data_IF_806100786975
#
_entry.id   IF_806100786975
#
_cell.length_a   1.000
_cell.length_b   1.000
_cell.length_c   1.000
_cell.angle_alpha   90.00
_cell.angle_beta   90.00
_cell.angle_gamma   90.00
#
_symmetry.space_group_name_H-M   'P 1'
#
loop_
_entity.id
_entity.type
_entity.pdbx_description
1 polymer ?
#
# COMPACT_ATOMS: atom_id res chain seq x y z
N UNK A 1 -48.72 36.19 3.10
CA UNK A 1 -48.88 34.54 3.21
C UNK A 1 -47.63 34.06 2.52
N UNK A 2 -46.37 33.53 3.40
CA UNK A 2 -45.28 33.11 2.60
C UNK A 2 -45.64 31.76 3.62
N UNK A 3 -46.02 30.56 3.05
CA UNK A 3 -45.62 28.98 2.81
C UNK A 3 -44.06 28.43 3.10
N UNK A 4 -43.63 28.60 3.56
CA UNK A 4 -42.67 27.60 3.86
C UNK A 4 -42.39 26.03 3.55
N UNK A 5 -41.80 25.93 2.96
CA UNK A 5 -41.38 25.02 2.37
C UNK A 5 -40.46 23.69 2.93
N UNK A 6 -40.76 23.05 3.81
CA UNK A 6 -39.60 22.29 4.68
C UNK A 6 -39.36 21.22 3.51
N UNK A 7 -38.60 21.06 2.87
CA UNK A 7 -38.19 19.43 1.97
C UNK A 7 -37.11 18.69 3.89
N UNK A 8 -37.98 18.10 3.38
CA UNK A 8 -37.44 16.67 4.14
C UNK A 8 -36.14 15.80 3.69
N UNK A 9 -35.17 16.48 4.54
CA UNK A 9 -34.02 15.47 4.32
C UNK A 9 -34.31 13.62 4.60
N UNK A 10 -34.62 13.44 3.40
CA UNK A 10 -34.51 11.77 3.13
C UNK A 10 -33.20 11.02 3.55
N UNK A 11 -33.26 10.98 4.94
CA UNK A 11 -31.69 9.80 5.33
C UNK A 11 -31.69 8.53 4.46
N UNK A 12 -31.09 8.45 3.29
CA UNK A 12 -30.77 7.28 2.62
C UNK A 12 -30.10 6.48 3.65
N UNK A 13 -30.54 5.96 5.00
CA UNK A 13 -29.63 4.82 5.60
C UNK A 13 -29.47 3.77 4.22
N UNK A 14 -28.28 3.51 4.20
CA UNK A 14 -27.95 2.08 2.89
C UNK A 14 -27.87 1.19 3.89
N UNK A 15 -28.95 0.18 3.96
CA UNK A 15 -29.16 -0.85 4.81
C UNK A 15 -27.64 -1.68 4.90
N UNK A 16 -27.21 -1.70 6.42
CA UNK A 16 -26.33 -2.49 6.26
C UNK A 16 -26.43 -3.93 6.19
N UNK A 17 -25.04 -4.89 4.98
CA UNK A 17 -25.50 -5.88 4.71
C UNK A 17 -24.94 -6.62 5.92
N UNK A 18 -25.76 -8.08 6.45
CA UNK A 18 -26.20 -8.54 7.19
C UNK A 18 -24.42 -8.95 7.62
N UNK A 19 -23.46 -9.22 8.47
CA UNK A 19 -22.45 -9.97 9.18
C UNK A 19 -22.63 -11.23 8.62
N UNK A 20 -21.55 -12.57 8.60
CA UNK A 20 -21.75 -13.69 8.20
C UNK A 20 -20.72 -14.20 9.55
N UNK A 21 -21.42 -14.96 10.08
CA UNK A 21 -21.00 -15.78 11.04
C UNK A 21 -19.27 -15.43 11.66
N UNK A 22 -18.37 -15.76 10.42
CA UNK A 22 -17.12 -15.62 11.06
C UNK A 22 -16.67 -13.83 11.04
N UNK A 23 -17.42 -13.48 10.03
CA UNK A 23 -17.63 -11.80 11.08
C UNK A 23 -18.32 -11.39 11.91
N UNK A 24 -19.25 -11.93 12.25
CA UNK A 24 -19.79 -11.67 13.83
C UNK A 24 -18.62 -12.28 14.65
N UNK A 25 -18.07 -13.29 14.70
CA UNK A 25 -17.69 -13.79 15.32
C UNK A 25 -16.17 -13.01 15.85
N UNK A 26 -15.71 -12.47 14.92
CA UNK A 26 -14.29 -11.38 14.65
C UNK A 26 -14.81 -9.81 15.28
N UNK A 27 -15.92 -9.44 15.24
CA UNK A 27 -16.47 -8.25 15.61
C UNK A 27 -17.13 -8.65 17.46
N UNK A 28 -17.34 -9.50 17.49
CA UNK A 28 -17.38 -9.91 19.43
C UNK A 28 -16.03 -10.05 19.72
N UNK A 29 -15.40 -10.99 19.06
CA UNK A 29 -13.60 -10.96 19.79
C UNK A 29 -13.07 -9.49 20.00
N UNK A 30 -12.67 -8.53 18.59
CA UNK A 30 -12.34 -7.72 18.49
C UNK A 30 -13.14 -6.67 19.76
N UNK A 31 -14.13 -6.48 20.02
CA UNK A 31 -15.17 -5.91 20.97
C UNK A 31 -14.78 -6.18 22.50
N UNK A 32 -13.63 -7.19 22.99
CA UNK A 32 -13.83 -7.40 24.09
C UNK A 32 -12.44 -7.00 24.52
N UNK A 33 -12.43 -6.08 25.50
CA UNK A 33 -11.15 -5.43 25.81
C UNK A 33 -10.62 -5.94 27.19
N UNK A 34 -10.81 -7.18 27.16
CA UNK A 34 -9.96 -8.41 27.97
C UNK A 34 -9.36 -8.78 27.39
N UNK A 35 -9.19 -9.15 26.11
CA UNK A 35 -8.14 -9.81 25.26
C UNK A 35 -7.28 -7.88 24.97
N UNK A 36 -6.16 -8.14 24.96
CA UNK A 36 -5.38 -7.44 24.89
C UNK A 36 -5.03 -6.93 23.54
N UNK A 37 -4.56 -7.97 22.46
CA UNK A 37 -4.16 -7.89 21.55
C UNK A 37 -5.24 -9.69 20.31
N UNK A 38 -5.65 -8.62 19.74
CA UNK A 38 -6.73 -9.51 18.64
C UNK A 38 -6.45 -9.34 16.94
N UNK A 39 -6.05 -10.78 16.48
CA UNK A 39 -6.06 -10.98 14.84
C UNK A 39 -7.20 -11.27 14.22
N UNK A 40 -6.95 -10.70 13.42
CA UNK A 40 -8.30 -10.74 12.21
C UNK A 40 -7.38 -10.94 10.79
N UNK A 41 -7.51 -12.28 10.17
CA UNK A 41 -7.06 -12.61 8.85
C UNK A 41 -7.87 -13.04 8.42
N UNK A 42 -7.51 -13.11 6.43
CA UNK A 42 -8.60 -13.62 5.68
C UNK A 42 -8.01 -12.86 4.43
N UNK A 43 -8.14 -13.58 3.30
CA UNK A 43 -7.79 -13.26 1.83
C UNK A 43 -8.47 -12.25 1.27
N UNK A 44 -7.74 -11.71 -0.18
CA UNK A 44 -8.75 -10.59 -0.93
C UNK A 44 -10.16 -10.94 -1.38
N UNK A 45 -11.04 -9.83 -0.36
CA UNK A 45 -12.73 -10.16 -1.10
C UNK A 45 -13.49 -10.72 0.28
N UNK A 46 -12.48 -10.79 1.54
CA UNK A 46 -13.12 -11.71 2.80
C UNK A 46 -13.96 -10.53 4.01
N UNK A 47 -13.69 -9.22 3.48
CA UNK A 47 -14.63 -8.33 4.03
C UNK A 47 -14.10 -8.01 5.27
N UNK A 48 -12.87 -7.97 5.34
CA UNK A 48 -11.68 -7.49 6.19
C UNK A 48 -12.33 -5.73 6.81
N UNK A 49 -12.08 -5.09 6.01
CA UNK A 49 -12.69 -3.31 6.17
C UNK A 49 -13.75 -3.42 6.49
N UNK A 50 -14.93 -4.12 6.09
CA UNK A 50 -16.29 -4.30 6.08
C UNK A 50 -16.30 -4.38 8.24
N UNK A 51 -15.77 -5.53 8.49
CA UNK A 51 -15.49 -5.91 9.71
C UNK A 51 -14.91 -5.06 10.53
N UNK A 52 -13.84 -4.23 10.40
CA UNK A 52 -12.93 -3.58 11.02
C UNK A 52 -13.78 -2.42 10.99
N UNK A 53 -14.61 -1.71 10.23
CA UNK A 53 -15.46 -0.36 10.12
C UNK A 53 -17.06 -1.05 11.26
N UNK A 54 -16.94 -2.17 11.56
CA UNK A 54 -18.03 -2.49 12.46
C UNK A 54 -17.58 -2.35 14.05
N UNK A 55 -16.49 -3.16 13.96
CA UNK A 55 -15.26 -2.85 15.34
C UNK A 55 -15.13 -1.54 15.93
N UNK A 56 -14.91 -0.04 14.64
CA UNK A 56 -14.63 0.95 15.00
C UNK A 56 -15.80 1.61 15.52
N UNK A 57 -16.65 1.25 15.04
CA UNK A 57 -18.37 1.84 15.15
C UNK A 57 -18.67 1.55 16.85
N UNK A 58 -18.50 0.40 16.72
CA UNK A 58 -19.17 -0.32 18.32
C UNK A 58 -18.18 0.46 19.42
N UNK A 59 -16.70 0.39 19.26
CA UNK A 59 -15.46 0.79 20.58
C UNK A 59 -15.37 2.07 20.56
N UNK A 60 -16.29 2.98 19.20
CA UNK A 60 -16.03 3.93 19.31
C UNK A 60 -16.92 4.82 20.29
N UNK A 61 -18.29 4.28 20.24
CA UNK A 61 -18.79 4.44 21.39
C UNK A 61 -18.73 4.57 23.07
N UNK A 62 -17.60 4.01 23.16
CA UNK A 62 -17.17 3.50 24.64
C UNK A 62 -15.71 4.48 24.88
N UNK A 63 -14.82 4.09 24.13
CA UNK A 63 -13.50 4.08 24.09
C UNK A 63 -12.52 5.38 22.93
N UNK A 64 -11.91 5.82 23.32
CA UNK A 64 -10.65 6.27 22.67
C UNK A 64 -10.20 5.78 21.66
N UNK A 65 -10.77 5.50 20.08
CA UNK A 65 -10.00 4.40 19.11
C UNK A 65 -9.13 5.36 18.19
N UNK A 66 -8.48 5.16 17.66
CA UNK A 66 -7.64 5.38 16.89
C UNK A 66 -7.49 4.05 15.44
N UNK A 67 -7.44 4.58 14.06
CA UNK A 67 -7.57 3.68 12.89
C UNK A 67 -6.16 3.80 12.10
N UNK A 68 -5.34 2.82 11.95
CA UNK A 68 -3.92 3.21 11.59
C UNK A 68 -3.61 2.36 10.84
N UNK A 69 -2.28 2.17 9.93
CA UNK A 69 -2.03 1.40 8.73
C UNK A 69 -0.42 1.72 9.21
N UNK A 70 0.14 0.79 7.84
CA UNK A 70 1.55 0.66 8.14
C UNK A 70 2.07 1.62 6.91
N UNK A 71 1.28 2.05 6.27
CA UNK A 71 1.75 2.81 5.35
C UNK A 71 0.96 4.17 4.71
N UNK A 72 1.45 5.55 4.80
CA UNK A 72 0.16 5.85 3.80
C UNK A 72 -0.83 6.20 3.07
N UNK A 73 -0.19 5.19 1.70
CA UNK A 73 -1.53 4.35 1.00
C UNK A 73 -2.29 3.74 1.99
N UNK A 74 -2.45 2.87 2.54
CA UNK A 74 -3.13 1.93 3.13
C UNK A 74 -3.99 3.21 3.79
N UNK A 75 -3.87 3.90 4.83
CA UNK A 75 -4.56 4.55 5.71
C UNK A 75 -5.44 5.03 4.65
N UNK A 76 -4.98 6.57 3.74
CA UNK A 76 -5.67 6.94 3.04
C UNK A 76 -7.02 5.68 1.84
N UNK A 77 -6.39 4.86 1.85
CA UNK A 77 -7.67 3.89 1.32
C UNK A 77 -8.64 3.80 2.00
N UNK A 78 -8.57 3.37 3.32
CA UNK A 78 -9.23 3.08 5.11
C UNK A 78 -9.73 3.87 5.13
N UNK A 79 -9.48 5.12 4.82
CA UNK A 79 -9.99 6.36 5.31
C UNK A 79 -11.36 6.77 4.36
N UNK A 80 -10.92 6.34 2.82
CA UNK A 80 -11.66 6.22 1.28
C UNK A 80 -13.01 5.21 2.02
N UNK A 81 -12.90 4.46 1.85
CA UNK A 81 -13.54 3.34 2.32
C UNK A 81 -14.77 3.09 3.41
N UNK A 82 -14.23 3.97 4.61
CA UNK A 82 -15.04 3.62 5.71
C UNK A 82 -15.22 4.97 6.25
N UNK A 83 -14.81 5.82 5.76
CA UNK A 83 -15.33 7.75 6.22
C UNK A 83 -14.55 7.70 7.65
N UNK A 84 -13.41 7.13 7.71
CA UNK A 84 -12.88 6.85 9.24
C UNK A 84 -11.56 7.85 8.91
N UNK A 85 -11.24 9.10 10.01
CA UNK A 85 -9.85 9.30 10.11
C UNK A 85 -8.83 7.98 10.05
N UNK A 86 -7.76 7.69 8.70
CA UNK A 86 -6.79 6.85 9.32
C UNK A 86 -5.28 7.42 9.33
N UNK A 87 -4.66 7.35 10.12
CA UNK A 87 -3.08 7.92 10.13
C UNK A 87 -2.14 6.40 9.56
N UNK A 88 -0.84 7.12 9.46
CA UNK A 88 -0.09 5.98 9.27
C UNK A 88 0.61 5.68 10.72
N UNK A 89 1.01 4.77 11.24
CA UNK A 89 2.02 3.81 12.40
C UNK A 89 2.97 5.15 12.88
N UNK A 90 3.58 5.38 12.06
CA UNK A 90 4.75 6.96 12.09
C UNK A 90 3.96 8.15 12.35
N UNK A 91 3.52 8.19 11.85
CA UNK A 91 2.41 9.75 12.49
C UNK A 91 1.89 9.67 13.76
N UNK A 92 0.73 8.51 13.75
CA UNK A 92 0.24 8.02 15.06
C UNK A 92 1.98 8.47 16.46
N UNK A 93 2.79 7.38 16.10
CA UNK A 93 4.03 7.57 16.96
C UNK A 93 4.70 8.77 17.24
N UNK A 94 4.33 9.93 16.09
CA UNK A 94 4.87 11.13 16.03
C UNK A 94 6.21 11.06 15.86
N UNK A 95 6.48 10.10 14.94
CA UNK A 95 7.91 9.86 14.33
C UNK A 95 8.34 11.75 14.18
N UNK A 96 9.99 11.81 14.87
CA UNK A 96 10.15 13.81 14.30
C UNK A 96 9.90 13.74 12.25
N UNK A 97 9.61 14.66 12.11
CA UNK A 97 9.52 15.02 10.83
C UNK A 97 10.61 15.83 10.74
N UNK A 98 11.53 16.20 9.35
CA UNK A 98 12.36 17.43 9.48
C UNK A 98 11.75 18.49 9.71
N UNK A 99 10.06 19.51 9.51
CA UNK A 99 9.75 20.42 9.80
C UNK A 99 9.36 20.69 11.32
N UNK A 100 9.32 19.41 12.16
CA UNK A 100 9.24 18.88 13.32
C UNK A 100 9.89 20.26 14.40
N UNK A 101 8.92 21.27 15.41
CA UNK A 101 9.62 22.29 16.19
C UNK A 101 10.31 21.38 17.09
N UNK A 102 11.48 21.66 17.80
CA UNK A 102 12.50 21.25 18.90
C UNK A 102 11.67 20.58 19.85
N UNK A 103 11.58 19.83 20.34
CA UNK A 103 11.16 18.82 21.68
C UNK A 103 11.50 19.71 23.00
N UNK A 104 10.04 20.40 23.61
CA UNK A 104 10.59 21.39 24.62
C UNK A 104 11.43 20.66 25.72
N UNK A 105 11.74 19.25 25.47
CA UNK A 105 12.38 18.36 26.42
C UNK A 105 13.87 17.92 25.32
N UNK A 106 13.85 18.42 24.78
CA UNK A 106 15.40 18.25 24.01
C UNK A 106 14.89 17.75 22.75
N UNK A 107 16.84 17.84 21.65
CA UNK A 107 16.83 17.75 20.52
C UNK A 107 16.14 16.06 20.07
N UNK A 108 14.92 16.12 18.79
CA UNK A 108 14.26 14.70 19.18
C UNK A 108 15.46 13.58 18.19
N UNK A 109 15.71 12.52 18.99
CA UNK A 109 16.60 11.32 18.44
C UNK A 109 16.02 10.85 16.93
N UNK A 110 17.18 11.31 16.03
CA UNK A 110 16.67 10.74 14.20
C UNK A 110 15.96 9.34 14.16
N UNK A 111 15.23 9.07 13.88
CA UNK A 111 14.86 7.89 13.40
C UNK A 111 13.99 7.09 14.73
N UNK A 112 13.82 7.89 16.13
CA UNK A 112 13.06 7.54 16.91
C UNK A 112 11.79 7.86 17.30
N UNK A 113 10.64 7.52 17.99
CA UNK A 113 9.34 8.02 17.99
C UNK A 113 9.66 8.63 18.94
N UNK A 114 8.53 9.99 19.22
CA UNK A 114 8.23 11.09 20.22
C UNK A 114 7.22 10.37 21.48
N UNK A 115 6.37 9.33 20.90
CA UNK A 115 5.48 8.55 21.89
C UNK A 115 6.08 7.53 22.56
N UNK A 116 6.52 7.16 23.42
CA UNK A 116 6.77 6.10 23.86
C UNK A 116 5.93 5.60 25.75
N UNK A 117 6.92 4.87 26.35
CA UNK A 117 6.30 5.05 27.77
C UNK A 117 6.17 5.97 28.68
N UNK A 118 7.13 6.79 28.14
CA UNK A 118 7.49 8.30 29.29
C UNK A 118 6.64 9.37 28.91
N UNK A 119 5.65 9.10 27.51
CA UNK A 119 5.02 9.92 26.68
C UNK A 119 3.97 9.03 25.93
N UNK A 120 2.85 8.70 26.62
CA UNK A 120 2.24 7.48 26.05
C UNK A 120 1.17 7.79 24.98
N UNK A 121 0.44 7.03 24.04
CA UNK A 121 -0.48 7.60 23.21
C UNK A 121 -1.76 7.43 24.43
N UNK A 122 -2.92 8.25 23.97
CA UNK A 122 -3.98 8.84 24.75
C UNK A 122 -4.76 7.48 24.24
N UNK A 123 -4.73 6.78 22.96
CA UNK A 123 -6.31 6.11 22.65
C UNK A 123 -6.43 4.51 23.64
N UNK A 124 -7.04 4.13 23.74
CA UNK A 124 -7.82 3.40 24.44
C UNK A 124 -7.55 2.17 23.50
N UNK A 125 -7.81 1.99 22.53
CA UNK A 125 -7.55 1.31 21.13
C UNK A 125 -7.01 1.18 19.72
N UNK A 126 -6.42 0.61 19.72
CA UNK A 126 -5.34 0.60 18.24
C UNK A 126 -5.85 -0.07 17.14
N UNK A 127 -6.76 0.33 16.52
CA UNK A 127 -7.11 -0.71 15.36
C UNK A 127 -6.14 -0.17 13.94
N UNK A 128 -5.38 -1.81 13.88
CA UNK A 128 -4.81 -1.51 12.77
C UNK A 128 -4.88 -2.34 11.05
N UNK A 129 -5.11 -1.61 10.32
CA UNK A 129 -5.47 -2.51 8.79
C UNK A 129 -4.27 -2.51 7.90
N UNK A 130 -3.84 -3.58 6.96
CA UNK A 130 -2.55 -4.13 6.48
C UNK A 130 -1.81 -4.36 7.24
N UNK A 131 -1.35 -5.06 8.78
CA UNK A 131 -0.75 -5.70 9.35
C UNK A 131 0.03 -6.49 8.91
N UNK A 132 -0.05 -7.20 7.88
CA UNK A 132 1.25 -8.13 7.27
C UNK A 132 1.93 -7.44 6.41
N UNK A 133 1.74 -5.76 6.76
CA UNK A 133 2.84 -5.06 6.54
C UNK A 133 3.82 -4.46 7.37
N UNK A 134 3.41 -4.89 8.41
CA UNK A 134 4.41 -4.41 9.61
C UNK A 134 5.53 -4.63 10.55
N UNK A 135 6.43 -4.10 10.18
CA UNK A 135 7.85 -4.22 10.69
C UNK A 135 7.90 -4.77 12.39
N UNK A 136 8.47 -5.48 13.01
CA UNK A 136 8.93 -6.07 14.01
C UNK A 136 9.28 -4.70 15.06
N UNK A 137 10.29 -3.82 13.80
CA UNK A 137 10.51 -2.84 14.96
C UNK A 137 10.24 -1.66 15.16
N UNK A 138 8.75 -1.50 14.08
CA UNK A 138 7.64 -0.54 14.42
C UNK A 138 6.43 -0.78 15.50
N UNK A 139 6.48 -2.51 15.47
CA UNK A 139 5.48 -2.86 16.14
C UNK A 139 5.88 -2.55 17.79
N UNK A 140 7.48 -3.29 18.19
CA UNK A 140 7.68 -2.65 19.05
C UNK A 140 7.56 -1.42 19.60
N UNK A 141 7.89 0.00 18.56
CA UNK A 141 8.07 1.08 18.96
C UNK A 141 5.86 1.69 19.75
N UNK A 142 5.27 1.00 18.96
CA UNK A 142 3.60 0.59 18.86
C UNK A 142 3.32 0.30 20.25
N UNK A 143 4.09 -0.93 20.71
CA UNK A 143 4.00 -1.82 22.12
C UNK A 143 4.62 -0.57 23.09
N UNK A 144 5.47 -0.50 22.71
CA UNK A 144 6.20 0.98 24.00
C UNK A 144 5.24 1.99 24.45
N UNK A 145 4.74 2.23 23.13
CA UNK A 145 3.92 4.09 23.19
C UNK A 145 2.69 3.45 23.79
N UNK A 146 2.10 2.42 23.71
CA UNK A 146 0.68 2.27 24.67
C UNK A 146 0.64 2.52 25.84
N UNK A 147 -0.69 3.17 26.15
CA UNK A 147 -0.72 3.55 27.50
C UNK A 147 -1.36 2.08 28.37
N UNK A 148 -1.25 1.75 29.80
CA UNK A 148 -1.60 1.02 30.44
C UNK A 148 -3.46 0.74 30.01
N UNK A 149 -3.62 -0.50 29.88
CA UNK A 149 -4.88 -1.18 29.31
C UNK A 149 -5.15 -0.69 28.04
N UNK A 150 -4.46 -0.40 27.34
CA UNK A 150 -5.08 -0.17 25.81
C UNK A 150 -5.16 -1.82 25.01
N UNK A 151 -5.60 -1.84 24.21
CA UNK A 151 -5.77 -2.74 23.41
C UNK A 151 -5.28 -2.80 21.87
N UNK A 152 -5.13 -3.62 21.30
CA UNK A 152 -4.81 -3.37 19.55
C UNK A 152 -5.62 -4.52 18.77
N UNK A 153 -5.93 -4.05 17.94
CA UNK A 153 -7.24 -4.73 16.35
C UNK A 153 -6.27 -5.08 15.61
N UNK A 154 -5.94 -6.03 15.01
CA UNK A 154 -5.24 -5.99 14.38
C UNK A 154 -5.58 -6.84 12.89
N UNK A 155 -5.94 -6.51 11.67
CA UNK A 155 -6.29 -6.79 10.04
C UNK A 155 -5.63 -6.56 9.35
N UNK A 156 -5.18 -8.14 8.66
CA UNK A 156 -4.38 -8.16 7.74
C UNK A 156 -4.64 -9.28 6.82
N UNK A 157 -3.89 -10.15 6.07
CA UNK A 157 -3.42 -11.11 4.77
C UNK A 157 -2.41 -11.63 5.16
N UNK A 158 -2.16 -12.75 6.02
CA UNK A 158 -1.82 -13.66 6.60
C UNK A 158 -0.67 -14.39 5.02
N UNK A 159 -1.20 -14.41 3.88
CA UNK A 159 -0.89 -14.92 2.98
C UNK A 159 0.04 -13.99 2.06
N UNK A 160 0.01 -13.08 2.06
CA UNK A 160 0.90 -11.65 1.97
C UNK A 160 2.49 -11.64 1.82
N UNK A 161 2.57 -10.85 0.85
CA UNK A 161 4.05 -10.49 0.94
C UNK A 161 4.56 -9.99 2.57
N UNK A 162 5.21 -10.52 3.36
CA UNK A 162 5.76 -9.68 5.11
C UNK A 162 6.65 -8.47 4.63
N UNK A 163 7.19 -8.27 5.27
CA UNK A 163 7.75 -6.83 5.35
C UNK A 163 9.41 -6.90 4.59
N UNK A 164 9.62 -6.18 4.04
CA UNK A 164 10.92 -6.29 3.20
C UNK A 164 12.12 -5.73 4.29
N UNK A 165 12.25 -4.96 4.99
CA UNK A 165 13.28 -4.43 6.29
C UNK A 165 13.30 -5.17 7.39
N UNK A 166 12.68 -6.65 7.61
CA UNK A 166 12.81 -7.48 8.69
C UNK A 166 14.00 -8.26 8.60
N UNK A 167 15.01 -7.22 8.94
CA UNK A 167 16.39 -8.81 9.51
C UNK A 167 16.84 -8.92 10.47
N UNK A 168 15.31 -8.95 11.71
CA UNK A 168 15.82 -9.53 12.87
C UNK A 168 15.53 -10.96 13.18
N UNK A 169 15.68 -11.74 12.06
CA UNK A 169 15.16 -12.99 12.22
C UNK A 169 14.24 -13.99 12.91
N UNK A 170 13.34 -12.25 13.35
CA UNK A 170 12.09 -13.00 13.79
C UNK A 170 10.71 -13.41 12.61
N UNK A 171 9.95 -14.11 13.01
CA UNK A 171 8.62 -13.97 12.63
C UNK A 171 7.95 -12.43 12.09
N UNK A 172 7.30 -12.19 11.39
CA UNK A 172 6.55 -10.69 11.14
C UNK A 172 5.49 -11.05 12.03
N UNK A 173 5.09 -9.30 12.69
CA UNK A 173 4.42 -9.48 14.29
C UNK A 173 2.97 -9.97 13.73
N UNK A 174 2.29 -9.54 12.80
CA UNK A 174 1.30 -10.29 12.16
C UNK A 174 1.33 -11.75 12.16
N UNK A 175 2.07 -12.56 11.81
CA UNK A 175 2.06 -13.85 11.74
C UNK A 175 2.20 -14.37 13.35
N UNK A 176 2.98 -13.58 14.13
CA UNK A 176 3.20 -13.86 15.59
C UNK A 176 2.00 -13.99 16.19
N UNK A 177 1.56 -12.92 16.43
CA UNK A 177 0.09 -12.67 16.89
C UNK A 177 -0.59 -13.83 16.23
N UNK A 178 -1.38 -13.94 15.01
CA UNK A 178 -2.28 -15.35 14.67
C UNK A 178 -1.65 -16.47 15.41
N UNK A 179 -0.68 -16.81 15.89
CA UNK A 179 -0.23 -17.82 16.33
C UNK A 179 -0.33 -17.87 18.16
N UNK A 180 0.04 -16.48 18.15
CA UNK A 180 0.26 -16.62 20.33
C UNK A 180 -1.12 -15.85 21.08
N UNK A 181 -2.28 -15.15 19.91
CA UNK A 181 -3.34 -14.32 20.44
C UNK A 181 -4.59 -14.82 19.98
N UNK A 182 -5.60 -14.52 20.28
CA UNK A 182 -7.04 -14.30 20.44
C UNK A 182 -7.05 -14.02 18.28
N UNK A 183 -7.59 -14.79 17.49
CA UNK A 183 -7.38 -14.75 16.14
C UNK A 183 -8.83 -15.41 15.30
N UNK A 184 -9.47 -14.43 14.48
CA UNK A 184 -10.10 -15.39 13.39
C UNK A 184 -9.94 -15.28 12.44
N UNK A 185 -10.11 -16.26 11.51
CA UNK A 185 -9.63 -16.32 10.41
C UNK A 185 -10.84 -16.38 9.31
N UNK A 186 -11.36 -15.02 8.08
CA UNK A 186 -12.35 -14.77 7.47
C UNK A 186 -11.79 -16.02 6.57
N UNK A 187 -12.64 -16.28 6.01
CA UNK A 187 -12.71 -17.35 4.90
C UNK A 187 -13.65 -17.42 3.56
N UNK A 188 -15.15 -17.20 3.99
CA UNK A 188 -15.71 -17.10 3.18
C UNK A 188 -15.70 -15.57 2.31
N UNK A 189 -15.24 -15.73 0.97
CA UNK A 189 -15.38 -15.12 0.40
C UNK A 189 -16.68 -14.33 -0.21
N UNK A 190 -16.63 -12.84 -0.50
CA UNK A 190 -17.99 -12.42 -0.94
C UNK A 190 -17.91 -12.07 -2.43
N UNK A 191 -16.82 -11.93 -2.99
CA UNK A 191 -16.50 -11.90 -4.18
C UNK A 191 -16.73 -13.46 -4.71
N UNK A 192 -17.54 -14.37 -4.29
CA UNK A 192 -17.71 -15.80 -4.54
C UNK A 192 -18.00 -15.51 -5.89
N UNK A 193 -17.66 -17.15 -6.72
CA UNK A 193 -17.40 -17.02 -8.49
C UNK A 193 -16.52 -15.99 -9.08
N UNK A 194 -15.39 -15.05 -8.43
CA UNK A 194 -14.47 -14.52 -8.39
C UNK A 194 -13.38 -15.36 -8.97
N UNK A 195 -12.94 -15.22 -10.32
CA UNK A 195 -12.07 -16.28 -10.99
C UNK A 195 -10.98 -16.29 -10.50
N UNK A 196 -10.32 -14.52 -10.49
CA UNK A 196 -9.13 -14.54 -9.48
C UNK A 196 -9.06 -15.00 -8.64
N UNK A 197 -9.96 -14.94 -7.66
CA UNK A 197 -10.02 -15.32 -6.20
C UNK A 197 -9.48 -17.13 -6.20
N UNK A 198 -10.43 -17.54 -7.33
CA UNK A 198 -9.92 -19.07 -6.85
C UNK A 198 -9.03 -19.60 -7.76
N UNK A 199 -8.46 -18.50 -8.65
CA UNK A 199 -6.92 -18.59 -9.34
C UNK A 199 -5.90 -18.40 -7.88
N UNK A 200 -5.93 -17.65 -7.52
CA UNK A 200 -5.33 -17.23 -6.14
C UNK A 200 -5.68 -18.22 -5.10
N UNK A 201 -6.46 -18.75 -4.43
CA UNK A 201 -6.63 -19.93 -4.01
C UNK A 201 -5.70 -20.98 -4.33
N UNK A 202 -5.75 -21.21 -5.85
CA UNK A 202 -4.99 -22.49 -6.58
C UNK A 202 -3.35 -22.21 -6.15
N UNK A 203 -3.22 -20.76 -6.11
CA UNK A 203 -1.57 -20.24 -6.48
C UNK A 203 -1.30 -20.58 -4.94
N UNK A 204 -1.86 -20.32 -3.92
CA UNK A 204 -1.57 -20.98 -2.48
C UNK A 204 -1.81 -22.55 -2.29
N UNK A 205 -2.11 -22.91 -2.46
CA UNK A 205 -2.12 -24.59 -2.51
C UNK A 205 -1.03 -25.30 -3.51
N UNK A 206 -0.29 -24.44 -4.24
CA UNK A 206 1.16 -24.58 -5.31
C UNK A 206 0.75 -24.88 -6.19
N UNK A 207 -0.67 -25.01 -7.09
CA UNK A 207 -1.51 -25.35 -7.83
C UNK A 207 -1.32 -24.59 -9.17
N UNK A 208 -1.28 -24.88 -10.41
CA UNK A 208 -1.75 -24.25 -11.37
C UNK A 208 -2.66 -23.32 -11.59
N UNK A 209 -3.03 -22.00 -11.87
CA UNK A 209 -3.91 -21.04 -11.93
C UNK A 209 -4.61 -21.17 -13.86
N UNK A 210 -6.30 -21.48 -13.28
CA UNK A 210 -6.42 -21.81 -14.53
C UNK A 210 -6.79 -20.55 -15.70
N UNK A 211 -6.47 -20.95 -16.75
CA UNK A 211 -6.51 -19.93 -17.72
C UNK A 211 -8.92 -19.48 -17.96
N UNK A 212 -8.89 -18.52 -17.60
CA UNK A 212 -10.44 -18.32 -18.02
C UNK A 212 -10.48 -16.78 -18.96
N UNK A 213 -11.70 -16.26 -18.74
CA UNK A 213 -12.19 -14.92 -19.34
C UNK A 213 -11.42 -13.87 -18.20
N UNK A 214 -11.20 -14.06 -16.96
CA UNK A 214 -10.50 -12.88 -15.89
C UNK A 214 -9.36 -13.35 -15.42
N UNK A 215 -8.41 -14.65 -15.94
CA UNK A 215 -7.24 -15.07 -15.45
C UNK A 215 -6.57 -15.19 -16.82
N UNK A 216 -5.63 -14.86 -17.28
CA UNK A 216 -4.97 -14.80 -18.72
C UNK A 216 -3.52 -15.56 -18.00
N UNK A 217 -2.79 -16.11 -19.29
CA UNK A 217 -1.91 -16.67 -18.56
C UNK A 217 -0.87 -16.91 -19.96
N UNK A 218 0.36 -16.04 -20.49
CA UNK A 218 1.03 -15.61 -21.72
C UNK A 218 2.20 -16.76 -21.40
N UNK A 219 2.66 -17.65 -21.96
CA UNK A 219 3.76 -18.37 -21.77
C UNK A 219 4.86 -18.22 -22.74
N UNK A 220 6.19 -17.58 -22.69
CA UNK A 220 7.13 -17.24 -23.77
C UNK A 220 8.43 -16.95 -22.92
N UNK A 221 9.24 -17.18 -23.89
CA UNK A 221 10.80 -17.07 -23.62
C UNK A 221 11.47 -15.07 -23.03
N UNK A 222 10.44 -14.60 -23.78
CA UNK A 222 10.80 -13.13 -23.84
C UNK A 222 9.91 -12.73 -23.55
N UNK A 223 9.76 -12.89 -21.79
CA UNK A 223 8.84 -12.12 -21.39
C UNK A 223 8.51 -10.62 -21.53
N UNK A 224 9.52 -9.69 -21.21
CA UNK A 224 9.65 -8.27 -21.76
C UNK A 224 9.30 -7.78 -23.23
N UNK A 225 9.78 -8.40 -24.40
CA UNK A 225 9.44 -8.10 -25.51
C UNK A 225 7.96 -8.82 -25.45
N UNK A 226 7.10 -9.63 -24.96
CA UNK A 226 5.99 -10.03 -24.82
C UNK A 226 4.98 -9.12 -24.24
N UNK A 227 5.13 -8.36 -23.08
CA UNK A 227 4.79 -7.21 -22.32
C UNK A 227 4.85 -6.16 -22.97
N UNK A 228 6.16 -5.61 -23.87
CA UNK A 228 5.84 -4.50 -24.14
C UNK A 228 4.89 -4.33 -26.11
N UNK A 229 5.14 -5.60 -26.87
CA UNK A 229 3.93 -6.34 -27.70
C UNK A 229 2.67 -5.76 -27.38
N UNK A 230 2.45 -6.75 -25.73
CA UNK A 230 0.73 -6.85 -25.13
C UNK A 230 0.46 -5.40 -24.85
N UNK A 231 1.18 -4.65 -24.11
CA UNK A 231 0.41 -3.62 -23.67
C UNK A 231 0.17 -2.16 -24.41
N UNK A 232 -0.64 -1.82 -24.53
CA UNK A 232 -1.63 -0.88 -25.35
C UNK A 232 -1.62 0.48 -24.25
N UNK A 233 -2.00 1.67 -24.85
CA UNK A 233 -2.22 2.88 -24.12
C UNK A 233 -3.10 2.57 -22.93
N UNK A 234 -4.05 1.89 -22.90
CA UNK A 234 -4.70 1.79 -21.97
C UNK A 234 -4.36 1.48 -20.34
N UNK A 235 -2.53 1.23 -20.60
CA UNK A 235 -1.99 0.79 -19.48
C UNK A 235 -1.01 2.40 -18.62
N UNK A 236 -1.22 3.17 -19.56
CA UNK A 236 -0.65 4.40 -19.19
C UNK A 236 -1.79 5.29 -17.92
N UNK A 237 -2.99 4.22 -18.01
CA UNK A 237 -4.37 4.92 -16.67
C UNK A 237 -4.16 4.32 -15.75
N UNK A 238 -4.36 5.21 -14.79
CA UNK A 238 -4.29 4.70 -13.12
C UNK A 238 -5.00 3.28 -12.89
N UNK A 239 -5.74 2.66 -13.48
CA UNK A 239 -6.45 1.77 -13.58
C UNK A 239 -6.33 0.35 -14.19
N UNK A 240 -5.17 0.28 -14.70
CA UNK A 240 -4.63 -0.75 -15.46
C UNK A 240 -2.99 -0.86 -14.78
N UNK A 241 -2.09 -1.72 -14.11
CA UNK A 241 -1.02 -1.73 -13.63
C UNK A 241 -0.54 -2.85 -13.74
N UNK A 242 1.11 -2.72 -14.55
CA UNK A 242 2.26 -3.74 -15.02
C UNK A 242 3.05 -3.95 -13.33
N UNK A 243 3.18 -5.10 -12.97
CA UNK A 243 3.52 -5.43 -12.03
C UNK A 243 4.24 -6.30 -11.80
N UNK A 244 5.84 -6.49 -11.39
CA UNK A 244 6.97 -7.22 -11.42
C UNK A 244 7.69 -7.52 -10.06
N UNK A 245 8.53 -8.18 -10.03
CA UNK A 245 8.95 -8.86 -8.44
C UNK A 245 10.22 -8.08 -8.16
N UNK A 246 10.74 -7.32 -9.02
CA UNK A 246 11.83 -6.81 -8.93
C UNK A 246 12.01 -5.31 -9.93
N UNK A 247 12.95 -4.68 -8.57
CA UNK A 247 13.08 -3.14 -9.37
C UNK A 247 14.03 -2.99 -10.22
N UNK A 248 15.74 -3.62 -9.87
CA UNK A 248 16.85 -3.33 -10.66
C UNK A 248 17.13 -4.64 -11.48
N UNK A 249 17.95 -4.34 -12.47
CA UNK A 249 18.37 -5.47 -13.20
C UNK A 249 17.60 -5.39 -14.51
N UNK A 250 18.22 -6.03 -15.86
CA UNK A 250 17.30 -6.21 -16.68
C UNK A 250 16.09 -6.77 -17.41
N UNK A 251 15.50 -7.33 -16.25
CA UNK A 251 14.05 -7.66 -16.00
C UNK A 251 13.21 -6.97 -14.86
N UNK A 252 13.96 -5.65 -14.98
CA UNK A 252 13.30 -5.13 -13.31
C UNK A 252 12.86 -3.83 -13.81
N UNK A 253 11.52 -3.02 -12.81
CA UNK A 253 10.93 -2.27 -13.06
C UNK A 253 11.68 -0.92 -13.64
N UNK A 254 12.90 -0.70 -13.16
CA UNK A 254 13.77 0.40 -13.47
C UNK A 254 14.40 0.14 -15.58
N UNK A 255 14.26 -0.77 -15.67
CA UNK A 255 14.54 -0.93 -17.26
C UNK A 255 12.97 -0.85 -18.03
N UNK A 256 12.10 -1.39 -17.95
CA UNK A 256 11.07 -1.58 -18.06
C UNK A 256 10.07 -0.37 -18.54
N UNK A 257 10.52 0.80 -17.64
CA UNK A 257 9.73 2.14 -17.61
C UNK A 257 9.97 2.67 -18.58
N UNK A 258 11.57 2.92 -19.01
CA UNK A 258 11.79 3.93 -20.34
C UNK A 258 10.68 3.40 -21.31
N UNK A 259 10.66 1.92 -21.80
CA UNK A 259 10.60 1.49 -22.78
C UNK A 259 9.23 1.51 -22.53
N UNK A 260 9.02 1.46 -21.59
CA UNK A 260 6.87 2.26 -21.59
C UNK A 260 6.69 3.21 -21.65
N UNK A 261 7.62 4.33 -20.88
CA UNK A 261 7.14 5.51 -21.69
C UNK A 261 7.60 6.03 -23.04
N UNK A 262 8.49 5.54 -23.83
CA UNK A 262 8.67 5.65 -25.02
C UNK A 262 7.47 4.92 -25.72
N UNK A 263 6.80 3.96 -25.70
CA UNK A 263 5.81 3.54 -25.95
C UNK A 263 4.56 4.44 -26.40
N UNK A 264 4.05 4.70 -24.75
CA UNK A 264 2.91 5.20 -24.36
C UNK A 264 3.07 6.80 -24.69
N UNK A 265 4.37 7.49 -24.24
CA UNK A 265 4.60 9.12 -24.18
C UNK A 265 5.98 9.45 -24.95
N UNK A 266 6.11 9.10 -26.14
CA UNK A 266 6.95 9.27 -27.01
C UNK A 266 7.63 10.78 -27.42
N UNK A 267 6.42 11.77 -27.22
CA UNK A 267 6.55 13.37 -27.22
C UNK A 267 6.33 14.14 -26.46
N UNK A 268 5.79 13.81 -25.32
CA UNK A 268 5.72 14.86 -24.26
C UNK A 268 6.52 15.65 -24.03
N UNK A 269 6.55 16.95 -23.06
CA UNK A 269 7.63 17.77 -22.92
C UNK A 269 8.66 17.01 -21.88
N UNK A 270 9.96 17.11 -21.67
CA UNK A 270 11.05 16.78 -21.24
C UNK A 270 11.14 17.68 -20.02
N UNK A 271 11.71 17.06 -19.03
CA UNK A 271 12.84 17.03 -17.58
C UNK A 271 13.66 16.26 -17.53
N UNK A 272 14.58 16.56 -16.99
CA UNK A 272 15.56 15.46 -17.00
C UNK A 272 16.06 16.43 -15.18
N UNK A 273 15.57 14.59 -14.41
CA UNK A 273 15.96 14.85 -13.00
C UNK A 273 16.95 14.18 -12.67
N UNK A 274 18.05 14.85 -11.64
CA UNK A 274 19.36 14.50 -11.22
C UNK A 274 18.62 13.61 -10.16
N UNK A 275 19.35 12.25 -10.25
CA UNK A 275 19.50 10.95 -8.80
C UNK A 275 20.35 11.40 -7.51
N UNK A 276 19.72 10.84 -6.37
CA UNK A 276 20.94 11.27 -5.49
C UNK A 276 22.10 10.34 -6.05
N UNK A 277 23.38 11.15 -5.66
CA UNK A 277 24.50 9.98 -5.41
C UNK A 277 25.13 9.41 -6.90
N UNK A 278 25.31 9.66 -8.19
CA UNK A 278 26.12 9.53 -9.09
C UNK A 278 25.75 7.91 -9.35
N UNK A 279 24.94 7.39 -8.43
CA UNK A 279 24.77 5.77 -8.81
C UNK A 279 23.51 5.37 -9.98
N UNK A 280 22.98 6.63 -10.10
CA UNK A 280 21.69 6.03 -10.74
C UNK A 280 21.56 7.29 -12.00
N UNK A 281 21.54 6.68 -12.96
CA UNK A 281 21.11 7.55 -14.16
C UNK A 281 20.38 8.42 -14.38
N UNK A 282 20.27 10.06 -14.41
CA UNK A 282 19.27 10.57 -14.54
C UNK A 282 17.90 9.72 -14.96
N UNK A 283 16.75 10.58 -14.21
CA UNK A 283 15.73 10.24 -14.36
C UNK A 283 14.80 11.22 -15.65
N UNK A 284 14.40 10.73 -16.65
CA UNK A 284 13.80 11.62 -18.09
C UNK A 284 12.41 11.30 -17.55
N UNK A 285 11.68 12.53 -17.21
CA UNK A 285 9.94 12.29 -16.97
C UNK A 285 9.63 13.45 -18.15
N UNK A 286 7.83 12.97 -18.33
CA UNK A 286 7.55 13.77 -19.50
C UNK A 286 6.11 14.08 -18.80
N UNK A 287 5.42 15.68 -19.44
CA UNK A 287 4.22 15.86 -19.13
C UNK A 287 3.16 14.47 -19.99
N UNK A 288 2.31 14.08 -18.99
CA UNK A 288 1.58 13.23 -19.21
C UNK A 288 2.26 11.34 -18.86
N UNK A 289 3.61 11.69 -17.83
CA UNK A 289 4.16 10.21 -17.92
C UNK A 289 2.81 9.55 -16.59
N UNK A 290 3.03 7.94 -16.45
CA UNK A 290 2.51 7.96 -15.27
C UNK A 290 3.62 7.84 -14.01
N UNK A 291 3.60 8.29 -12.79
CA UNK A 291 4.52 8.25 -11.93
C UNK A 291 4.19 7.54 -11.01
N UNK A 292 5.65 7.32 -9.78
CA UNK A 292 4.98 6.47 -8.56
C UNK A 292 5.99 7.19 -7.67
N UNK A 293 5.43 7.63 -6.75
CA UNK A 293 6.65 8.41 -5.61
C UNK A 293 6.84 7.07 -4.63
N UNK A 294 8.04 7.71 -3.99
CA UNK A 294 8.66 6.94 -3.69
C UNK A 294 9.01 6.67 -1.91
N UNK A 295 8.84 7.84 -1.21
CA UNK A 295 9.08 8.56 0.32
C UNK A 295 8.01 8.93 0.27
N UNK A 296 7.35 8.86 1.34
CA UNK A 296 6.63 10.05 2.50
C UNK A 296 7.41 11.30 2.00
N UNK A 297 6.32 12.14 1.43
CA UNK A 297 6.69 13.76 2.00
C UNK A 297 5.23 13.97 2.34
N UNK A 298 6.12 15.12 3.55
CA UNK A 298 5.01 15.42 4.51
C UNK A 298 4.04 16.92 4.15
N UNK A 299 5.14 17.55 3.58
CA UNK A 299 5.04 19.31 3.04
C UNK A 299 4.05 19.09 1.80
N UNK A 300 4.50 18.26 0.78
CA UNK A 300 3.61 17.82 -0.38
C UNK A 300 2.42 17.12 -0.02
N UNK A 301 2.04 16.60 0.95
CA UNK A 301 1.15 15.55 1.40
C UNK A 301 1.14 14.29 0.50
N UNK A 302 2.18 13.89 -0.26
CA UNK A 302 2.40 12.62 -1.12
C UNK A 302 2.81 11.72 -0.46
N UNK A 303 2.40 10.36 -0.58
CA UNK A 303 2.45 9.31 0.41
C UNK A 303 3.54 7.94 -0.34
N UNK A 304 4.55 7.69 -0.08
CA UNK A 304 4.76 5.92 -0.42
C UNK A 304 4.45 4.98 -1.43
N UNK A 305 4.48 5.55 -2.46
CA UNK A 305 3.68 4.28 -3.22
C UNK A 305 2.66 4.94 -4.05
N UNK A 306 1.84 6.39 -3.93
CA UNK A 306 1.36 6.92 -4.66
C UNK A 306 1.51 7.00 -5.82
N UNK A 307 0.33 7.24 -6.85
CA UNK A 307 0.56 6.34 -8.50
C UNK A 307 -0.05 7.84 -9.21
N UNK A 308 0.11 8.24 -9.73
CA UNK A 308 -0.38 9.79 -10.24
C UNK A 308 0.05 10.04 -11.93
N UNK A 309 -0.77 11.01 -12.48
CA UNK A 309 0.27 11.39 -13.64
C UNK A 309 1.17 12.73 -13.46
N UNK A 310 2.21 13.12 -14.23
CA UNK A 310 2.80 14.08 -14.69
C UNK A 310 1.98 14.95 -15.32
N UNK A 311 0.85 16.21 -15.36
CA UNK A 311 0.29 16.93 -16.05
C UNK A 311 0.74 17.96 -16.73
N UNK A 312 2.01 18.84 -16.14
CA UNK A 312 3.04 19.57 -16.85
C UNK A 312 4.48 19.20 -16.08
N UNK A 313 5.01 19.95 -17.26
CA UNK A 313 6.56 20.59 -16.82
C UNK A 313 7.10 21.39 -17.78
N UNK A 314 7.39 21.93 -16.66
CA UNK A 314 8.36 23.53 -17.08
C UNK A 314 10.18 23.44 -16.84
N UNK A 315 10.23 23.06 -17.98
CA UNK A 315 11.50 23.25 -18.39
C UNK A 315 12.86 24.09 -18.40
N UNK A 316 11.90 25.56 -17.43
CA UNK A 316 12.81 26.47 -17.51
C UNK A 316 12.74 26.89 -15.48
N UNK A 317 11.76 26.37 -14.98
CA UNK A 317 11.96 26.84 -13.48
C UNK A 317 12.09 25.18 -12.85
N UNK A 318 12.08 24.20 -14.12
CA UNK A 318 11.90 22.55 -13.58
C UNK A 318 11.02 22.55 -12.40
N UNK A 319 10.45 23.05 -12.48
CA UNK A 319 8.76 22.65 -11.91
C UNK A 319 7.88 21.44 -12.23
N UNK A 320 7.31 20.81 -11.72
CA UNK A 320 5.91 19.62 -12.23
C UNK A 320 4.54 19.90 -11.44
N UNK A 321 3.80 19.47 -12.12
CA UNK A 321 2.73 19.80 -11.76
C UNK A 321 2.49 18.28 -11.63
N UNK A 322 1.79 17.35 -10.61
CA UNK A 322 1.25 16.11 -10.72
C UNK A 322 0.19 16.15 -10.06
N UNK A 323 -0.28 15.03 -10.80
CA UNK A 323 -2.24 14.88 -10.79
C UNK A 323 -2.27 13.17 -9.44
N UNK A 324 -2.96 13.11 -8.23
CA UNK A 324 -2.95 12.10 -7.64
C UNK A 324 -4.69 12.16 -7.55
N UNK A 325 -5.49 11.09 -8.19
CA UNK A 325 -6.34 11.58 -8.01
C UNK A 325 -7.24 12.69 -8.69
N UNK A 326 -8.72 13.00 -7.45
CA UNK A 326 -8.93 14.46 -8.15
C UNK A 326 -7.80 14.91 -7.39
N UNK A 327 -6.31 15.04 -6.57
CA UNK A 327 -5.66 16.14 -5.80
C UNK A 327 -4.94 16.38 -7.26
N UNK A 328 -4.08 17.93 -7.58
CA UNK A 328 -3.50 18.44 -8.23
C UNK A 328 -2.26 19.32 -7.65
N UNK A 329 -1.22 19.22 -7.36
CA UNK A 329 -0.13 19.77 -6.55
C UNK A 329 1.23 20.20 -7.87
N UNK A 330 1.80 21.50 -7.28
CA UNK A 330 3.17 21.44 -7.66
C UNK A 330 4.26 21.04 -7.00
N UNK A 331 5.28 20.39 -7.71
CA UNK A 331 6.47 19.86 -6.95
C UNK A 331 7.63 21.05 -7.78
N UNK A 332 8.10 21.30 -6.62
CA UNK A 332 9.71 22.75 -6.81
C UNK A 332 10.67 22.19 -6.84
N UNK A 333 11.89 22.34 -8.03
CA UNK A 333 12.87 21.65 -7.66
C UNK A 333 13.65 21.84 -6.24
N UNK A 334 13.01 22.81 -5.52
CA UNK A 334 13.67 22.97 -4.19
C UNK A 334 12.52 23.30 -2.93
N UNK A 335 12.40 22.24 -1.92
CA UNK A 335 11.68 22.80 -0.86
C UNK A 335 12.74 22.93 0.05
N UNK A 336 12.15 24.01 1.48
CA UNK A 336 12.74 24.15 2.34
C UNK A 336 12.01 23.85 3.55
N UNK A 337 12.57 22.97 4.46
CA UNK A 337 12.48 22.51 5.52
C UNK A 337 13.26 22.75 7.04
N UNK A 338 12.39 23.28 8.13
CA UNK A 338 13.74 23.18 9.25
C UNK A 338 13.97 21.61 9.94
N UNK A 339 14.89 21.51 9.70
CA UNK A 339 15.59 20.65 10.40
C UNK A 339 15.63 20.92 12.15
N UNK A 340 14.94 20.33 12.95
CA UNK A 340 15.21 20.97 14.00
C UNK A 340 16.32 20.09 14.42
N UNK A 341 16.89 19.03 14.73
CA UNK A 341 17.69 18.35 14.84
C UNK A 341 19.26 18.81 14.72
N UNK A 342 19.77 19.59 13.87
CA UNK A 342 20.42 20.40 13.13
C UNK A 342 20.31 21.87 13.31
N UNK A 343 19.01 22.77 13.86
CA UNK A 343 18.84 24.10 14.11
C UNK A 343 18.59 24.52 13.38
N UNK A 344 18.39 24.43 11.64
CA UNK A 344 18.53 25.46 10.82
C UNK A 344 17.79 24.78 9.52
N UNK A 345 17.66 25.73 8.73
CA UNK A 345 16.56 25.26 7.41
C UNK A 345 17.65 24.48 6.52
N UNK A 346 16.96 23.32 5.92
CA UNK A 346 17.83 22.28 5.16
C UNK A 346 16.68 22.41 3.81
N UNK A 347 17.13 22.22 2.88
CA UNK A 347 16.61 22.24 1.76
C UNK A 347 16.58 20.86 1.01
N UNK A 348 16.02 20.47 0.27
CA UNK A 348 15.93 19.33 -0.97
C UNK A 348 14.97 19.32 -1.93
N UNK A 349 15.51 18.35 -2.81
CA UNK A 349 15.01 18.60 -3.93
C UNK A 349 13.61 17.06 -3.62
N UNK A 350 12.22 17.75 -4.03
CA UNK A 350 11.42 16.66 -3.70
C UNK A 350 11.11 15.45 -5.16
N UNK A 351 11.33 16.07 -6.29
CA UNK A 351 11.41 15.38 -7.75
C UNK A 351 12.07 14.60 -7.57
N UNK A 352 13.01 14.34 -6.82
CA UNK A 352 14.07 12.89 -6.47
C UNK A 352 13.30 11.66 -5.65
N UNK A 353 12.00 11.94 -5.00
CA UNK A 353 11.46 11.13 -5.04
C UNK A 353 10.28 10.59 -6.13
N UNK A 354 10.54 11.13 -7.28
CA UNK A 354 9.65 10.68 -8.50
C UNK A 354 10.40 9.42 -9.12
N UNK A 355 9.76 8.45 -9.58
CA UNK A 355 10.38 7.46 -10.67
C UNK A 355 9.01 6.84 -11.69
N UNK A 356 9.04 6.64 -12.67
CA UNK A 356 8.32 6.06 -13.39
C UNK A 356 7.43 5.13 -13.25
N UNK A 357 5.97 4.59 -13.41
CA UNK A 357 5.20 4.32 -12.53
C UNK A 357 4.07 3.34 -13.68
N UNK A 358 4.74 2.93 -14.90
CA UNK A 358 4.15 2.33 -15.75
C UNK A 358 4.02 0.73 -15.09
N UNK A 359 5.36 0.76 -14.35
CA UNK A 359 5.65 -0.89 -13.75
C UNK A 359 5.98 -0.72 -12.41
N UNK A 360 5.55 -1.28 -11.62
CA UNK A 360 5.57 -1.01 -10.50
C UNK A 360 6.47 -2.37 -9.58
N UNK A 361 6.99 -2.45 -8.45
CA UNK A 361 7.01 -3.79 -7.67
C UNK A 361 5.97 -4.65 -7.19
N UNK A 362 6.20 -5.84 -6.60
CA UNK A 362 4.60 -6.40 -6.02
C UNK A 362 4.69 -5.70 -5.17
N UNK A 363 5.86 -5.38 -4.13
CA UNK A 363 5.99 -4.54 -2.32
C UNK A 363 5.31 -3.28 -2.71
N UNK A 364 5.50 -2.24 -3.92
CA UNK A 364 4.91 -1.39 -4.07
C UNK A 364 3.16 -1.24 -4.07
N UNK A 365 2.87 -2.29 -4.55
CA UNK A 365 1.44 -2.97 -5.32
C UNK A 365 0.79 -3.14 -3.83
N UNK A 366 1.38 -3.49 -2.77
CA UNK A 366 0.42 -3.82 -1.92
C UNK A 366 -0.49 -2.18 -0.95
N UNK A 367 -1.41 -2.56 -0.70
CA UNK A 367 -2.49 -2.12 -0.10
C UNK A 367 -3.24 -0.81 -1.40
N UNK A 368 -2.97 -1.54 -2.53
CA UNK A 368 -3.27 -0.78 -4.14
C UNK A 368 -4.34 -1.97 -4.56
N UNK A 369 -5.10 -1.38 -5.25
CA UNK A 369 -6.02 -2.60 -6.48
C UNK A 369 -6.11 -1.75 -7.34
N UNK A 370 -6.20 -2.63 -8.59
CA UNK A 370 -6.40 -1.87 -10.13
C UNK A 370 -7.54 -2.87 -11.00
N UNK A 371 -7.98 -2.23 -11.76
CA UNK A 371 -9.18 -2.75 -12.59
C UNK A 371 -8.54 -4.31 -13.39
N UNK A 372 -7.14 -3.71 -14.29
CA UNK A 372 -6.10 -4.71 -14.81
C UNK A 372 -4.98 -4.61 -13.91
N UNK A 373 -4.72 -5.80 -14.04
CA UNK A 373 -2.93 -6.26 -13.65
C UNK A 373 -2.47 -6.97 -14.51
N UNK A 374 -1.06 -6.83 -14.93
CA UNK A 374 -0.57 -7.46 -16.02
C UNK A 374 0.93 -7.71 -15.19
N UNK A 375 1.15 -9.00 -14.84
CA UNK A 375 2.11 -9.58 -13.90
C UNK A 375 3.09 -10.30 -14.49
N UNK A 376 4.07 -9.54 -14.81
CA UNK A 376 5.42 -10.44 -15.63
C UNK A 376 6.53 -11.08 -14.62
N UNK A 377 6.11 -12.54 -14.74
CA UNK A 377 7.77 -13.26 -13.95
C UNK A 377 8.71 -14.09 -14.94
N UNK A 378 10.19 -13.89 -14.89
CA UNK A 378 11.09 -14.90 -15.56
C UNK A 378 11.92 -15.03 -14.61
N UNK A 379 12.55 -15.92 -15.13
CA UNK A 379 13.83 -17.33 -15.06
C UNK A 379 14.76 -15.95 -13.96
N UNK A 380 15.69 -15.12 -14.43
CA UNK A 380 16.09 -14.68 -14.14
C UNK A 380 16.03 -13.79 -12.42
N UNK A 381 14.89 -13.39 -12.40
CA UNK A 381 14.10 -13.16 -11.01
C UNK A 381 13.59 -14.09 -9.82
N UNK A 382 14.30 -15.42 -10.27
CA UNK A 382 14.06 -16.64 -9.81
C UNK A 382 14.00 -17.08 -7.96
N UNK A 383 14.78 -15.50 -7.55
CA UNK A 383 15.07 -15.64 -5.67
C UNK A 383 13.88 -14.60 -5.38
N UNK A 384 13.07 -13.64 -5.99
CA UNK A 384 11.98 -12.74 -5.25
C UNK A 384 10.96 -13.81 -6.02
N UNK A 385 10.83 -15.33 -6.63
CA UNK A 385 9.83 -16.06 -7.07
C UNK A 385 9.15 -16.98 -6.07
N UNK A 386 8.13 -16.81 -5.39
CA UNK A 386 7.16 -17.42 -4.54
C UNK A 386 5.75 -17.61 -4.46
N UNK A 387 4.90 -18.59 -3.75
CA UNK A 387 3.42 -18.32 -4.07
C UNK A 387 2.85 -17.10 -3.46
N UNK A 388 3.82 -15.93 -1.98
CA UNK A 388 2.93 -15.15 -1.85
C UNK A 388 3.52 -14.27 -2.29
N UNK A 389 4.19 -14.08 -3.34
CA UNK A 389 4.71 -13.02 -4.62
C UNK A 389 3.72 -12.75 -5.30
N UNK A 390 2.91 -14.37 -6.14
CA UNK A 390 2.50 -14.22 -6.98
C UNK A 390 0.92 -13.68 -6.66
N UNK A 391 0.74 -14.61 -5.41
CA UNK A 391 -0.51 -14.88 -4.78
C UNK A 391 -0.45 -12.77 -4.44
N UNK A 392 0.11 -12.01 -4.06
CA UNK A 392 0.00 -10.65 -3.95
C UNK A 392 -0.27 -9.90 -5.00
N UNK A 393 0.28 -10.30 -6.04
CA UNK A 393 0.74 -9.68 -7.46
C UNK A 393 -1.07 -9.76 -7.84
N UNK A 394 -1.73 -10.84 -8.07
CA UNK A 394 -2.19 -11.47 -8.61
C UNK A 394 -3.85 -11.24 -7.81
N UNK A 395 -3.69 -10.67 -6.37
CA UNK A 395 -4.91 -9.90 -5.70
C UNK A 395 -4.72 -8.55 -6.15
N UNK A 396 -4.07 -8.13 -6.70
CA UNK A 396 -4.51 -6.57 -6.86
C UNK A 396 -5.24 -6.31 -8.03
N UNK A 397 -5.52 -7.42 -8.48
CA UNK A 397 -6.44 -7.01 -9.75
C UNK A 397 -8.41 -7.25 -9.21
N UNK A 398 -9.19 -6.34 -9.54
CA UNK A 398 -10.15 -6.76 -9.59
C UNK A 398 -11.42 -7.09 -10.18
N UNK A 399 -11.06 -7.22 -11.53
CA UNK A 399 -11.28 -7.46 -12.64
C UNK A 399 -10.60 -8.38 -14.01
N UNK A 400 -9.49 -7.99 -14.29
CA UNK A 400 -8.52 -9.20 -14.60
C UNK A 400 -7.14 -8.97 -14.42
N UNK A 401 -6.80 -10.28 -14.78
CA UNK A 401 -5.14 -10.86 -14.64
C UNK A 401 -4.73 -11.54 -15.70
N UNK A 402 -3.66 -11.19 -15.55
CA UNK A 402 -2.74 -11.38 -17.11
C UNK A 402 -1.14 -11.67 -16.52
N UNK A 403 -0.91 -12.64 -16.41
CA UNK A 403 0.09 -13.43 -16.10
C UNK A 403 1.41 -13.75 -17.68
N UNK A 404 2.43 -12.73 -17.98
CA UNK A 404 3.70 -12.85 -18.37
C UNK A 404 4.35 -13.67 -17.69
N UNK A 405 4.62 -15.47 -18.25
CA UNK A 405 5.87 -15.96 -17.69
C UNK A 405 6.49 -16.76 -18.44
N UNK A 406 7.39 -17.32 -18.38
CA UNK A 406 8.17 -18.60 -18.49
C UNK A 406 7.79 -19.84 -17.86
N UNK A 407 7.70 -20.94 -18.14
CA UNK A 407 7.78 -22.43 -17.56
C UNK A 407 8.49 -22.52 -16.36
N UNK A 408 9.50 -22.07 -16.55
CA UNK A 408 10.77 -22.27 -15.34
C UNK A 408 9.94 -21.22 -14.37
N UNK A 409 9.75 -19.70 -14.41
CA UNK A 409 9.57 -19.22 -13.65
C UNK A 409 8.13 -19.29 -12.36
N UNK A 410 7.45 -19.80 -13.51
CA UNK A 410 5.66 -20.32 -13.00
C UNK A 410 6.02 -21.76 -11.89
N UNK A 411 6.57 -22.50 -12.61
CA UNK A 411 7.08 -23.48 -11.33
C UNK A 411 7.63 -23.14 -10.33
N UNK A 412 9.01 -22.37 -10.44
CA UNK A 412 9.07 -21.88 -9.03
C UNK A 412 8.34 -21.10 -8.17
N UNK A 413 7.83 -20.04 -8.84
CA UNK A 413 6.07 -19.59 -8.48
C UNK A 413 5.53 -20.47 -7.32
N UNK A 414 5.23 -21.43 -7.96
CA UNK A 414 4.29 -22.04 -6.97
C UNK A 414 5.41 -23.48 -5.79
N UNK A 415 6.23 -23.57 -6.13
CA UNK A 415 6.97 -24.43 -5.44
C UNK A 415 7.74 -23.95 -4.43
N UNK A 416 7.72 -22.78 -4.65
CA UNK A 416 8.95 -22.07 -3.05
C UNK A 416 7.53 -21.13 -2.29
N UNK A 417 7.55 -21.99 -0.66
CA UNK A 417 7.03 -21.19 0.35
C UNK A 417 8.13 -20.15 1.06
N UNK A 418 7.81 -19.10 0.76
CA UNK A 418 8.64 -18.29 1.59
C UNK A 418 8.77 -18.89 3.19
#
# INVERSE_FOLDING_TARGET
MFESNKRGESNNVVPLKKLSNEQEQAVDLCCDMEEKIVGVTGGAGTGKTFVLGHVHRELSEKYSVVLAAPTGRAAKRISELTDIDARTIHRLLEFPMPDDPPDPKGKPIPGLPRRDRSNPLNQDVIIIDEASMLSTELFAFLQDAMKPGAVIRMFGDNEQLAPVEDNSGLPPPFIDILRTYPSVTLTYNFRSGDEIVSNAQLILKGRLPQRNRRFEIIYTDNVIAQLLDFATSEFASLEHQIIMPMRKGNNGTMRVNPSMQMKFNPNGTLLRLDRYGHKEPPLAVRAKDKYLWIKNDYELAVFNGEIGHIDWVDSESGELGLLAGPRAFTVPPRLKFFNAAVGHWVSYDPRKQIELGYAITTHKAQGSEFETVVYCINRPQYFLLSRRNLYTAVTRAKHRVILITDRYAMSMSLRKRD
#
